data_IF_253596448706
#
_entry.id   IF_253596448706
#
_cell.length_a   1.000
_cell.length_b   1.000
_cell.length_c   1.000
_cell.angle_alpha   90.00
_cell.angle_beta   90.00
_cell.angle_gamma   90.00
#
_symmetry.space_group_name_H-M   'P 1'
#
loop_
_entity.id
_entity.type
_entity.pdbx_description
1 polymer ?
#
# COMPACT_ATOMS: atom_id res chain seq x y z
N UNK A 1 -35.58 12.38 25.36
CA UNK A 1 -35.49 13.67 25.22
C UNK A 1 -34.48 14.36 25.66
N UNK A 2 -33.49 14.38 24.82
CA UNK A 2 -31.94 14.38 24.96
C UNK A 2 -31.79 15.71 24.79
N UNK A 3 -31.24 16.58 25.84
CA UNK A 3 -30.97 18.41 25.93
C UNK A 3 -29.82 18.07 25.21
N UNK A 4 -29.08 18.97 23.92
CA UNK A 4 -28.31 18.60 23.48
C UNK A 4 -28.05 20.51 23.89
N UNK A 5 -26.72 20.92 24.64
CA UNK A 5 -26.16 22.51 24.45
C UNK A 5 -25.11 22.58 23.91
N UNK A 6 -25.32 23.64 23.17
CA UNK A 6 -24.11 23.97 21.82
C UNK A 6 -24.08 25.44 22.44
N UNK A 7 -22.83 25.89 22.41
CA UNK A 7 -21.83 26.86 22.69
C UNK A 7 -21.59 27.47 21.38
N UNK A 8 -21.43 28.56 20.87
CA UNK A 8 -21.08 28.79 19.86
C UNK A 8 -20.31 30.26 19.75
N UNK A 9 -19.15 30.26 18.95
CA UNK A 9 -18.04 31.20 18.77
C UNK A 9 -18.13 32.08 17.44
N UNK A 10 -18.17 33.54 17.40
CA UNK A 10 -18.14 34.16 16.32
C UNK A 10 -17.14 34.78 16.12
N UNK A 11 -16.30 34.95 14.21
CA UNK A 11 -15.27 35.73 14.25
C UNK A 11 -16.14 36.74 13.00
N UNK A 12 -15.92 38.19 13.52
CA UNK A 12 -16.00 38.80 12.45
C UNK A 12 -14.91 39.18 11.90
N UNK A 13 -14.79 40.18 10.62
CA UNK A 13 -14.05 40.94 9.87
C UNK A 13 -14.89 41.72 9.04
N UNK A 14 -14.79 42.86 9.01
CA UNK A 14 -16.05 43.80 7.96
C UNK A 14 -17.20 43.76 7.91
N UNK A 15 -18.06 43.07 8.93
CA UNK A 15 -19.14 43.16 9.13
C UNK A 15 -19.92 42.23 8.38
N UNK A 16 -19.48 40.67 7.67
CA UNK A 16 -20.15 39.53 7.33
C UNK A 16 -19.56 38.67 8.20
N UNK A 17 -20.46 37.28 8.12
CA UNK A 17 -19.92 36.42 8.94
C UNK A 17 -19.17 35.34 7.52
N UNK A 18 -17.52 34.93 8.21
CA UNK A 18 -16.98 34.19 7.18
C UNK A 18 -16.52 32.92 8.21
N UNK A 19 -16.46 32.76 9.32
CA UNK A 19 -16.72 31.22 9.95
C UNK A 19 -17.34 30.92 10.73
N UNK A 20 -17.99 29.81 11.41
CA UNK A 20 -18.36 29.68 12.71
C UNK A 20 -18.40 28.35 13.09
N UNK A 21 -18.44 28.21 14.49
CA UNK A 21 -18.32 27.00 15.29
C UNK A 21 -18.99 26.44 16.28
N UNK A 22 -19.56 25.15 16.31
CA UNK A 22 -20.37 25.12 17.02
C UNK A 22 -19.70 23.61 17.81
N UNK A 23 -19.84 23.67 19.25
CA UNK A 23 -19.57 22.76 20.05
C UNK A 23 -21.01 21.68 20.51
N UNK A 24 -20.94 20.42 20.03
CA UNK A 24 -22.36 19.86 20.16
C UNK A 24 -21.88 18.40 21.18
N UNK A 25 -22.39 18.66 22.27
CA UNK A 25 -22.00 17.61 23.62
C UNK A 25 -23.19 16.76 23.99
N UNK A 26 -23.00 15.89 23.87
CA UNK A 26 -23.73 14.68 23.77
C UNK A 26 -24.22 13.66 25.40
N UNK A 27 -25.05 13.64 25.86
CA UNK A 27 -25.29 12.26 26.80
C UNK A 27 -25.06 10.99 26.33
N UNK A 28 -24.88 10.43 27.08
CA UNK A 28 -25.03 8.62 27.23
C UNK A 28 -23.84 8.26 26.42
N UNK A 29 -22.38 8.97 25.95
CA UNK A 29 -21.47 8.83 24.82
C UNK A 29 -20.47 7.74 25.41
N UNK A 30 -20.97 6.92 26.69
CA UNK A 30 -19.43 6.09 27.02
C UNK A 30 -19.16 4.88 26.49
N UNK A 31 -20.21 4.54 25.36
CA UNK A 31 -19.94 3.34 24.42
C UNK A 31 -19.61 4.11 23.27
N UNK A 32 -18.62 3.42 22.27
CA UNK A 32 -18.11 4.16 21.21
C UNK A 32 -18.31 4.03 20.07
N UNK A 33 -19.69 2.30 20.17
CA UNK A 33 -20.26 2.63 18.93
C UNK A 33 -21.46 3.42 19.15
N UNK A 34 -22.07 4.10 20.07
CA UNK A 34 -23.28 5.22 20.49
C UNK A 34 -22.37 6.21 19.97
N UNK A 35 -21.15 6.48 20.06
CA UNK A 35 -20.48 7.58 19.57
C UNK A 35 -20.60 8.08 18.32
N UNK A 36 -19.98 6.88 17.77
CA UNK A 36 -20.12 6.39 16.05
C UNK A 36 -21.10 6.75 15.40
N UNK A 37 -22.34 5.85 15.83
CA UNK A 37 -23.42 6.18 15.31
C UNK A 37 -23.92 7.69 15.39
N UNK A 38 -23.89 8.51 16.90
CA UNK A 38 -23.95 9.80 17.10
C UNK A 38 -23.30 11.06 15.37
N UNK A 39 -21.90 10.64 15.40
CA UNK A 39 -20.95 11.13 14.53
C UNK A 39 -21.32 11.43 13.09
N UNK A 40 -21.83 9.72 12.89
CA UNK A 40 -22.50 9.46 11.54
C UNK A 40 -23.69 9.74 10.97
N UNK A 41 -24.25 10.56 11.77
CA UNK A 41 -25.65 11.14 12.20
C UNK A 41 -25.86 12.68 11.67
N UNK A 42 -24.63 13.33 12.47
CA UNK A 42 -24.25 14.49 12.48
C UNK A 42 -23.29 14.83 10.98
N UNK A 43 -22.70 13.72 10.42
CA UNK A 43 -21.71 13.82 9.14
C UNK A 43 -23.13 13.81 7.93
N UNK A 44 -24.02 12.91 8.02
CA UNK A 44 -25.24 12.98 7.47
C UNK A 44 -26.20 13.94 7.18
N UNK A 45 -26.41 15.09 8.44
CA UNK A 45 -26.82 15.96 8.22
C UNK A 45 -25.97 17.27 7.56
N UNK A 46 -24.72 17.22 7.99
CA UNK A 46 -23.85 18.30 7.32
C UNK A 46 -23.42 17.93 5.44
N UNK A 47 -23.44 16.66 5.09
CA UNK A 47 -24.25 16.61 3.80
C UNK A 47 -24.99 16.92 3.26
N UNK A 48 -25.75 16.97 3.94
CA UNK A 48 -27.50 17.14 3.26
C UNK A 48 -27.40 18.64 2.77
N UNK A 49 -26.66 19.37 4.00
CA UNK A 49 -26.38 20.55 3.61
C UNK A 49 -24.86 21.06 3.11
N UNK A 50 -24.22 20.76 1.48
CA UNK A 50 -23.10 21.39 0.84
C UNK A 50 -23.10 22.76 1.26
N UNK A 51 -23.70 23.65 0.69
CA UNK A 51 -24.02 24.67 0.72
C UNK A 51 -22.82 25.57 2.06
N UNK A 52 -22.92 24.84 2.75
CA UNK A 52 -22.02 25.58 4.03
C UNK A 52 -20.84 25.08 3.86
N UNK A 53 -20.58 23.92 3.31
CA UNK A 53 -18.70 23.31 3.28
C UNK A 53 -18.46 22.86 5.03
N UNK A 54 -19.57 22.32 5.70
CA UNK A 54 -18.86 21.87 7.00
C UNK A 54 -18.56 21.00 7.69
N UNK A 55 -17.19 20.77 7.99
CA UNK A 55 -16.93 19.70 8.54
C UNK A 55 -16.99 19.31 9.93
N UNK A 56 -16.67 18.12 10.28
CA UNK A 56 -16.82 17.07 12.20
C UNK A 56 -15.71 17.35 12.13
N UNK A 57 -15.32 17.70 13.58
CA UNK A 57 -13.70 17.27 13.70
C UNK A 57 -14.38 16.98 15.77
N UNK A 58 -13.69 15.62 15.23
CA UNK A 58 -13.63 14.87 16.35
C UNK A 58 -12.07 13.70 16.94
N UNK A 59 -10.88 14.20 17.97
CA UNK A 59 -9.77 13.66 18.01
C UNK A 59 -10.05 12.01 17.79
N UNK A 60 -11.32 11.31 17.98
CA UNK A 60 -11.46 10.06 17.86
C UNK A 60 -12.06 10.04 16.43
N UNK A 61 -11.83 10.58 15.73
CA UNK A 61 -12.79 10.29 14.71
C UNK A 61 -12.65 9.75 13.43
N UNK A 62 -11.00 8.91 13.59
CA UNK A 62 -10.67 7.59 12.59
C UNK A 62 -11.14 6.44 13.44
N UNK A 63 -11.18 6.36 14.67
CA UNK A 63 -11.47 5.63 15.40
C UNK A 63 -13.26 4.97 15.29
N UNK A 64 -13.82 6.29 15.08
CA UNK A 64 -15.00 5.93 15.05
C UNK A 64 -15.61 5.50 13.39
N UNK A 65 -14.95 6.00 12.52
CA UNK A 65 -14.56 5.93 10.90
C UNK A 65 -15.06 4.27 11.22
N UNK A 66 -13.62 3.69 11.39
CA UNK A 66 -13.19 2.09 11.47
C UNK A 66 -14.38 1.22 12.04
N UNK A 67 -14.90 1.81 13.39
CA UNK A 67 -16.38 0.87 14.11
C UNK A 67 -17.38 0.60 13.33
N UNK A 68 -17.86 1.86 12.33
CA UNK A 68 -18.96 1.70 11.17
C UNK A 68 -18.46 1.03 9.45
N UNK A 69 -16.96 1.09 9.34
CA UNK A 69 -16.85 0.14 7.97
C UNK A 69 -16.39 -0.83 8.22
N UNK A 70 -15.71 -1.36 9.38
CA UNK A 70 -15.16 -2.45 9.75
C UNK A 70 -15.77 -3.67 9.11
N UNK A 71 -17.02 -3.79 9.40
CA UNK A 71 -18.28 -5.14 9.12
C UNK A 71 -17.56 -5.25 7.61
N UNK A 72 -18.04 -4.08 6.46
CA UNK A 72 -18.19 -3.79 5.14
C UNK A 72 -16.41 -3.93 4.79
N UNK A 73 -15.67 -3.69 5.47
CA UNK A 73 -14.14 -4.13 5.34
C UNK A 73 -13.58 -5.49 5.30
N UNK A 74 -14.48 -6.18 6.47
CA UNK A 74 -13.74 -7.36 6.81
C UNK A 74 -14.63 -8.45 5.59
N UNK A 75 -15.83 -8.21 5.26
CA UNK A 75 -16.21 -8.93 4.30
C UNK A 75 -15.41 -8.87 2.63
N UNK A 76 -14.97 -7.64 2.72
CA UNK A 76 -14.22 -7.58 1.16
C UNK A 76 -13.08 -8.15 0.87
N UNK A 77 -11.87 -8.08 2.54
CA UNK A 77 -10.98 -8.53 2.82
C UNK A 77 -10.73 -10.50 2.50
N UNK A 78 -11.74 -10.58 3.11
CA UNK A 78 -12.26 -12.22 3.28
C UNK A 78 -12.37 -12.71 1.45
N UNK A 79 -13.71 -11.90 1.03
CA UNK A 79 -13.85 -12.18 -0.54
C UNK A 79 -12.96 -12.17 -1.60
N UNK A 80 -11.87 -10.86 -1.03
CA UNK A 80 -10.75 -10.50 -2.08
C UNK A 80 -9.44 -12.03 -1.59
N UNK A 81 -9.46 -12.19 -0.36
CA UNK A 81 -8.36 -13.27 -0.32
C UNK A 81 -8.66 -14.90 -0.76
N UNK A 82 -10.10 -14.80 -0.31
CA UNK A 82 -11.01 -16.06 -1.30
C UNK A 82 -10.85 -16.20 -2.91
N UNK A 83 -11.02 -15.05 -3.63
CA UNK A 83 -10.87 -15.22 -4.93
C UNK A 83 -9.36 -15.41 -5.06
N UNK A 84 -8.49 -14.52 -4.79
CA UNK A 84 -6.78 -14.78 -4.46
C UNK A 84 -6.40 -16.33 -4.53
N UNK A 85 -6.76 -16.90 -3.37
CA UNK A 85 -6.35 -18.27 -3.79
C UNK A 85 -7.14 -19.24 -4.92
N UNK A 86 -8.54 -19.38 -5.31
CA UNK A 86 -9.31 -19.51 -6.00
C UNK A 86 -8.53 -19.44 -7.77
N UNK A 87 -8.18 -17.79 -7.93
CA UNK A 87 -7.00 -17.47 -9.08
C UNK A 87 -5.93 -18.46 -9.15
N UNK A 88 -5.20 -18.59 -8.06
CA UNK A 88 -4.07 -18.86 -7.94
C UNK A 88 -4.07 -20.60 -8.00
N UNK A 89 -5.05 -21.04 -7.11
CA UNK A 89 -5.51 -22.83 -7.71
C UNK A 89 -5.63 -22.89 -8.96
N UNK A 90 -6.24 -22.24 -9.90
CA UNK A 90 -6.67 -22.64 -11.17
C UNK A 90 -5.61 -22.55 -12.21
N UNK A 91 -4.77 -20.85 -11.77
CA UNK A 91 -3.57 -20.78 -13.04
C UNK A 91 -2.38 -21.87 -12.61
N UNK A 92 -2.10 -22.46 -11.07
CA UNK A 92 -1.39 -23.07 -10.98
C UNK A 92 -1.08 -24.45 -11.51
N UNK A 93 -2.61 -25.15 -11.00
CA UNK A 93 -3.09 -26.35 -11.88
C UNK A 93 -3.33 -26.53 -13.31
N UNK A 94 -3.64 -25.66 -13.86
CA UNK A 94 -3.00 -25.21 -15.73
C UNK A 94 -2.01 -25.24 -16.08
N UNK A 95 -1.40 -23.84 -15.52
CA UNK A 95 -0.21 -23.46 -15.66
C UNK A 95 1.13 -24.50 -15.76
N UNK A 96 1.24 -25.19 -14.21
CA UNK A 96 2.29 -26.30 -14.44
C UNK A 96 2.31 -27.43 -14.39
N UNK A 97 0.64 -28.42 -14.76
CA UNK A 97 0.39 -29.71 -15.38
C UNK A 97 0.87 -29.24 -16.53
N UNK A 98 0.66 -28.17 -17.38
CA UNK A 98 0.98 -28.00 -18.66
C UNK A 98 2.87 -27.75 -18.91
N UNK A 99 2.83 -26.89 -17.99
CA UNK A 99 4.75 -26.57 -18.34
C UNK A 99 5.64 -27.91 -17.71
N UNK A 100 5.02 -28.87 -16.70
CA UNK A 100 5.82 -29.73 -16.06
C UNK A 100 5.46 -31.13 -17.24
N UNK A 101 4.33 -31.17 -18.06
CA UNK A 101 4.41 -32.21 -19.16
C UNK A 101 5.74 -31.88 -20.29
N UNK A 102 5.62 -30.69 -20.32
CA UNK A 102 6.70 -29.91 -21.77
C UNK A 102 8.29 -29.86 -21.18
N UNK A 103 8.46 -29.93 -19.67
CA UNK A 103 9.82 -29.44 -19.20
C UNK A 103 10.48 -30.94 -18.54
N UNK A 104 9.33 -31.65 -18.32
CA UNK A 104 9.93 -33.08 -18.24
C UNK A 104 10.44 -33.21 -16.62
N UNK A 105 9.79 -32.67 -15.65
CA UNK A 105 10.30 -31.95 -14.06
C UNK A 105 9.64 -32.29 -13.40
N UNK A 106 9.59 -33.18 -12.52
CA UNK A 106 8.51 -33.82 -11.49
C UNK A 106 8.40 -32.23 -10.45
N UNK A 107 6.87 -32.07 -10.01
CA UNK A 107 5.99 -31.45 -9.47
C UNK A 107 6.54 -31.30 -8.35
N UNK A 108 7.11 -31.10 -7.35
CA UNK A 108 7.47 -31.43 -5.93
C UNK A 108 7.19 -29.88 -5.27
N UNK A 109 6.66 -30.15 -4.05
CA UNK A 109 5.77 -28.85 -3.36
C UNK A 109 7.13 -27.92 -3.07
N UNK A 110 8.42 -28.54 -3.04
CA UNK A 110 9.62 -27.15 -2.63
C UNK A 110 9.78 -26.17 -4.06
N UNK A 111 9.55 -27.32 -5.23
CA UNK A 111 9.56 -26.25 -6.43
C UNK A 111 8.25 -24.79 -6.01
N UNK A 112 7.37 -25.10 -5.45
CA UNK A 112 5.86 -24.26 -5.79
C UNK A 112 6.72 -23.37 -4.47
N UNK A 113 7.10 -23.88 -3.75
CA UNK A 113 7.51 -22.56 -2.55
C UNK A 113 8.30 -21.51 -2.76
N UNK A 114 9.30 -22.49 -4.04
CA UNK A 114 10.03 -21.45 -4.54
C UNK A 114 9.77 -20.59 -5.84
N UNK A 115 8.41 -21.00 -6.16
CA UNK A 115 7.67 -19.37 -7.27
C UNK A 115 6.88 -18.41 -6.19
N UNK A 116 6.25 -19.17 -5.58
CA UNK A 116 5.45 -18.36 -4.62
C UNK A 116 6.54 -16.97 -3.60
N UNK A 117 8.26 -17.62 -3.27
CA UNK A 117 9.33 -16.68 -3.44
C UNK A 117 9.94 -16.11 -4.34
N UNK A 118 10.14 -16.72 -5.61
CA UNK A 118 10.27 -15.95 -6.77
C UNK A 118 8.99 -14.22 -6.79
N UNK A 119 7.58 -14.52 -7.16
CA UNK A 119 6.72 -13.83 -7.00
C UNK A 119 6.49 -12.48 -5.67
N UNK A 120 6.71 -13.08 -4.43
CA UNK A 120 7.28 -12.01 -3.14
C UNK A 120 8.57 -11.50 -3.90
N UNK A 121 9.38 -11.66 -3.82
CA UNK A 121 10.98 -10.64 -4.42
C UNK A 121 10.38 -10.25 -5.26
N UNK A 122 9.92 -10.25 -6.82
CA UNK A 122 9.16 -9.36 -7.68
C UNK A 122 8.27 -8.24 -7.02
N UNK A 123 7.09 -9.08 -6.13
CA UNK A 123 6.56 -7.91 -6.07
C UNK A 123 6.54 -6.79 -4.92
N UNK A 124 7.77 -6.98 -4.01
CA UNK A 124 8.66 -6.28 -2.88
C UNK A 124 9.95 -5.05 -4.15
N UNK A 125 10.49 -5.96 -4.88
CA UNK A 125 10.87 -4.91 -5.66
C UNK A 125 10.15 -4.15 -6.21
N UNK A 126 9.02 -3.99 -6.90
CA UNK A 126 7.74 -3.76 -7.36
C UNK A 126 7.80 -2.18 -6.96
N UNK A 127 7.31 -2.75 -5.60
CA UNK A 127 6.89 -1.91 -4.72
C UNK A 127 7.39 -0.73 -4.05
N UNK A 128 8.97 -1.06 -3.59
CA UNK A 128 9.88 -0.53 -2.93
C UNK A 128 10.13 1.05 -4.56
N UNK A 129 10.33 0.02 -5.73
CA UNK A 129 10.56 1.35 -6.84
C UNK A 129 9.53 1.88 -7.14
N UNK A 130 8.41 1.73 -7.14
CA UNK A 130 7.48 2.45 -7.30
C UNK A 130 6.98 3.57 -6.28
N UNK A 131 7.33 3.11 -5.07
CA UNK A 131 7.26 4.46 -3.58
C UNK A 131 8.32 5.33 -4.38
N UNK A 132 9.77 5.12 -4.14
CA UNK A 132 10.59 5.69 -5.03
C UNK A 132 10.55 6.83 -5.73
N UNK A 133 9.56 6.16 -7.06
CA UNK A 133 9.07 6.86 -8.35
C UNK A 133 8.21 7.91 -7.53
N UNK A 134 7.37 7.83 -7.11
CA UNK A 134 6.16 8.41 -6.62
C UNK A 134 6.80 9.82 -5.93
N UNK A 135 7.88 9.10 -4.64
CA UNK A 135 8.40 10.38 -3.95
C UNK A 135 9.46 11.40 -4.72
N UNK A 136 10.25 10.94 -5.78
CA UNK A 136 11.47 11.50 -6.39
C UNK A 136 10.57 12.31 -7.21
N UNK A 137 11.25 13.53 -7.59
CA UNK A 137 11.34 15.37 -8.05
C UNK A 137 11.92 15.07 -9.57
N UNK A 138 11.54 15.52 -10.91
CA UNK A 138 12.61 15.68 -11.90
C UNK A 138 11.57 15.08 -13.05
N UNK A 139 11.99 15.00 -13.89
CA UNK A 139 11.63 14.08 -14.90
C UNK A 139 11.30 12.64 -15.06
N UNK A 140 10.54 12.30 -15.91
CA UNK A 140 10.21 10.60 -15.85
C UNK A 140 11.54 9.71 -15.69
N UNK A 141 12.26 10.06 -16.04
CA UNK A 141 13.90 9.70 -16.48
C UNK A 141 14.79 10.02 -15.26
N UNK A 142 14.91 11.21 -14.65
CA UNK A 142 15.56 11.55 -13.72
C UNK A 142 14.80 10.02 -12.58
N UNK A 143 13.38 10.58 -12.32
CA UNK A 143 12.70 9.67 -11.04
C UNK A 143 12.89 7.72 -11.36
N UNK A 144 12.93 7.56 -12.40
CA UNK A 144 13.46 5.95 -12.49
C UNK A 144 14.92 5.86 -12.83
N UNK A 145 15.17 6.76 -13.02
CA UNK A 145 17.10 6.34 -12.83
C UNK A 145 17.58 6.72 -10.83
N UNK A 146 17.03 7.44 -10.36
CA UNK A 146 17.06 7.97 -8.99
C UNK A 146 16.84 6.84 -8.17
N UNK A 147 15.48 6.06 -8.44
CA UNK A 147 14.40 4.88 -7.58
C UNK A 147 15.51 4.10 -7.84
N UNK A 148 16.25 3.44 -9.29
CA UNK A 148 16.57 2.45 -9.47
C UNK A 148 17.97 2.80 -8.59
N UNK A 149 18.72 3.61 -8.54
CA UNK A 149 19.99 3.86 -7.98
C UNK A 149 20.03 3.77 -6.36
N UNK A 150 18.39 3.67 -5.76
CA UNK A 150 18.56 3.69 -4.66
C UNK A 150 18.39 2.47 -4.02
N UNK A 151 17.74 1.83 -4.89
CA UNK A 151 17.50 0.17 -4.92
C UNK A 151 18.29 -0.78 -5.61
N UNK A 152 18.79 -0.52 -6.56
CA UNK A 152 19.59 -2.05 -6.75
C UNK A 152 20.44 -2.29 -6.10
N UNK A 153 21.22 -1.67 -4.94
CA UNK A 153 22.38 -1.99 -4.23
C UNK A 153 21.86 -3.04 -3.35
N UNK A 154 20.22 -2.51 -2.73
CA UNK A 154 20.26 -3.36 -1.67
C UNK A 154 19.58 -4.76 -2.03
N UNK A 155 18.97 -4.79 -3.55
CA UNK A 155 18.33 -5.64 -4.03
C UNK A 155 19.53 -6.57 -4.12
N UNK A 156 20.72 -6.22 -5.03
CA UNK A 156 21.61 -7.05 -5.44
C UNK A 156 22.28 -7.68 -4.14
N UNK A 157 22.46 -7.14 -2.76
CA UNK A 157 22.93 -7.44 -2.02
C UNK A 157 21.92 -8.66 -0.83
N UNK A 158 20.34 -8.50 -1.07
CA UNK A 158 19.34 -9.52 -1.07
C UNK A 158 19.76 -10.57 -1.47
N UNK A 159 19.92 -10.95 -3.14
CA UNK A 159 20.36 -11.71 -3.90
C UNK A 159 21.28 -12.51 -3.75
N UNK A 160 22.87 -11.82 -3.65
CA UNK A 160 23.86 -11.95 -3.09
C UNK A 160 24.01 -13.33 -1.78
N UNK A 161 23.22 -12.80 -0.88
CA UNK A 161 22.85 -13.46 0.39
C UNK A 161 22.08 -14.62 0.28
N UNK A 162 21.29 -14.53 -0.18
CA UNK A 162 20.21 -15.74 -0.23
C UNK A 162 20.93 -17.12 -1.29
N UNK A 163 22.13 -16.36 -2.48
CA UNK A 163 23.09 -17.04 -2.79
C UNK A 163 24.56 -17.68 -2.51
N UNK A 164 24.61 -16.79 -1.26
CA UNK A 164 25.53 -17.78 -0.37
C UNK A 164 25.09 -18.42 1.11
N UNK A 165 23.82 -18.16 1.64
CA UNK A 165 22.90 -19.03 2.14
C UNK A 165 22.62 -20.37 1.51
N UNK A 166 22.24 -20.69 -0.08
CA UNK A 166 22.16 -21.83 -0.47
C UNK A 166 23.17 -22.63 -0.87
N UNK A 167 24.47 -21.74 -0.75
CA UNK A 167 26.08 -22.55 -1.52
C UNK A 167 26.27 -23.95 -0.58
N UNK A 168 26.00 -24.55 0.69
CA UNK A 168 26.16 -24.99 1.57
C UNK A 168 25.27 -26.54 1.04
N UNK A 169 23.86 -25.60 0.86
CA UNK A 169 23.02 -26.90 1.08
C UNK A 169 23.37 -27.70 -0.52
N UNK A 170 23.85 -27.21 -1.19
CA UNK A 170 24.13 -28.02 -2.76
C UNK A 170 25.19 -29.24 -2.27
N UNK A 171 25.94 -29.36 -1.21
CA UNK A 171 26.74 -30.26 -0.57
C UNK A 171 26.24 -31.19 0.12
N UNK A 172 24.88 -31.07 0.34
CA UNK A 172 24.19 -32.36 1.26
C UNK A 172 23.81 -33.24 -0.13
N UNK A 173 23.99 -34.29 0.29
CA UNK A 173 23.66 -35.67 -0.37
C UNK A 173 22.47 -35.91 -0.44
N UNK A 174 21.53 -34.89 -0.68
CA UNK A 174 20.16 -35.26 -0.44
C UNK A 174 19.43 -34.82 -1.67
N UNK A 175 18.65 -35.34 -2.93
CA UNK A 175 17.88 -34.95 -4.01
C UNK A 175 16.94 -33.73 -3.46
N UNK A 176 16.56 -34.04 -2.68
CA UNK A 176 15.25 -32.69 -2.57
C UNK A 176 16.09 -31.35 -2.16
N UNK A 177 17.35 -31.33 -1.26
CA UNK A 177 17.69 -30.30 -0.96
C UNK A 177 18.57 -29.87 -1.89
N UNK A 178 19.76 -30.79 -2.67
CA UNK A 178 19.85 -30.18 -4.30
C UNK A 178 19.26 -29.52 -4.93
N UNK A 179 18.03 -29.73 -5.39
CA UNK A 179 16.85 -29.50 -6.32
C UNK A 179 16.47 -27.79 -5.60
N UNK A 180 16.08 -28.09 -4.27
CA UNK A 180 15.89 -27.02 -3.85
C UNK A 180 16.96 -25.77 -3.85
N UNK A 181 18.14 -25.67 -3.62
CA UNK A 181 19.36 -25.15 -3.46
C UNK A 181 19.25 -24.62 -5.19
N UNK A 182 19.16 -25.22 -5.82
CA UNK A 182 19.12 -24.88 -7.58
C UNK A 182 18.35 -23.96 -8.00
N UNK A 183 16.64 -24.57 -8.01
CA UNK A 183 15.93 -24.21 -8.12
C UNK A 183 15.97 -22.45 -7.23
N UNK A 184 16.07 -22.34 -6.09
CA UNK A 184 16.14 -21.00 -5.64
C UNK A 184 17.33 -20.27 -6.36
N UNK A 185 18.28 -20.51 -6.85
CA UNK A 185 19.54 -20.49 -7.57
C UNK A 185 18.97 -19.24 -8.83
N UNK A 186 18.22 -20.57 -9.62
CA UNK A 186 17.69 -19.87 -10.88
C UNK A 186 16.49 -19.26 -10.71
N UNK A 187 15.52 -19.07 -10.10
CA UNK A 187 14.29 -17.92 -9.06
C UNK A 187 15.20 -16.48 -8.64
N UNK A 188 15.86 -16.82 -7.91
CA UNK A 188 16.50 -15.41 -7.74
C UNK A 188 17.52 -14.67 -8.51
N UNK A 189 17.89 -15.53 -9.31
CA UNK A 189 19.06 -14.82 -10.90
C UNK A 189 17.70 -13.93 -11.68
N UNK A 190 16.64 -14.66 -11.79
CA UNK A 190 15.51 -14.41 -12.77
C UNK A 190 14.68 -13.62 -11.98
N UNK A 191 14.54 -13.29 -10.77
CA UNK A 191 13.53 -12.07 -10.03
C UNK A 191 14.90 -11.08 -10.04
N UNK A 192 15.62 -10.94 -9.84
CA UNK A 192 16.50 -10.10 -9.91
C UNK A 192 16.74 -9.30 -11.72
N UNK A 193 16.92 -9.93 -12.43
CA UNK A 193 16.81 -9.70 -13.67
C UNK A 193 15.48 -8.70 -14.27
N UNK A 194 14.26 -9.61 -13.63
CA UNK A 194 13.13 -9.21 -13.70
C UNK A 194 13.04 -7.80 -12.77
N UNK A 195 13.36 -7.63 -11.79
CA UNK A 195 13.32 -6.66 -10.74
C UNK A 195 14.07 -5.71 -11.20
N UNK A 196 15.14 -5.90 -11.88
CA UNK A 196 16.32 -4.65 -11.99
C UNK A 196 16.07 -4.00 -13.82
N UNK A 197 16.00 -4.96 -14.51
CA UNK A 197 15.90 -4.46 -16.21
C UNK A 197 14.31 -4.08 -16.37
N UNK A 198 13.04 -5.19 -16.42
CA UNK A 198 12.17 -5.32 -16.93
C UNK A 198 10.85 -4.03 -16.55
N UNK A 199 11.37 -3.89 -14.85
CA UNK A 199 10.78 -2.58 -14.26
C UNK A 199 11.21 -1.44 -14.51
N UNK A 200 12.52 -0.95 -14.87
CA UNK A 200 12.69 0.69 -15.08
C UNK A 200 12.05 0.35 -16.62
N UNK A 201 11.92 -0.24 -17.36
CA UNK A 201 11.58 -0.35 -19.11
C UNK A 201 9.69 -0.14 -19.25
N UNK A 202 9.09 -0.38 -18.07
CA UNK A 202 7.62 -0.66 -18.32
C UNK A 202 7.29 0.60 -17.53
N UNK A 203 7.94 1.44 -16.47
CA UNK A 203 8.13 2.67 -16.06
C UNK A 203 8.37 3.56 -16.68
N UNK A 204 9.65 3.69 -17.65
CA UNK A 204 9.98 4.52 -18.72
C UNK A 204 8.81 4.48 -19.74
N UNK A 205 8.54 3.42 -20.06
CA UNK A 205 7.20 3.41 -21.01
C UNK A 205 5.85 3.98 -20.57
N UNK A 206 5.36 3.67 -19.23
CA UNK A 206 4.22 4.61 -18.96
C UNK A 206 3.80 5.66 -18.40
N UNK A 207 5.38 6.06 -18.33
CA UNK A 207 5.60 7.38 -17.97
C UNK A 207 5.49 8.24 -19.34
N UNK A 208 6.15 7.89 -20.20
CA UNK A 208 6.26 8.72 -21.65
C UNK A 208 4.95 9.11 -22.22
N UNK A 209 3.75 8.27 -21.76
CA UNK A 209 2.30 8.26 -22.14
C UNK A 209 1.87 9.04 -21.23
N UNK A 210 1.80 9.46 -19.91
CA UNK A 210 1.25 10.01 -18.80
C UNK A 210 1.88 12.13 -18.32
N UNK A 211 1.06 12.76 -18.91
CA UNK A 211 1.29 14.19 -18.55
C UNK A 211 2.49 14.20 -17.26
N UNK A 212 3.19 15.26 -16.86
CA UNK A 212 4.22 15.43 -15.64
C UNK A 212 3.00 15.54 -14.32
N UNK A 213 3.00 14.36 -13.22
CA UNK A 213 1.67 14.76 -12.18
C UNK A 213 2.26 15.73 -11.87
N UNK A 214 1.24 16.20 -11.52
CA UNK A 214 1.42 17.62 -10.12
C UNK A 214 2.45 17.38 -9.08
N UNK A 215 3.26 18.43 -8.41
CA UNK A 215 4.30 17.69 -7.65
C UNK A 215 3.39 17.61 -6.38
N UNK A 216 3.70 16.72 -5.36
CA UNK A 216 2.99 16.86 -3.90
C UNK A 216 3.39 17.93 -3.09
N UNK A 217 2.65 18.92 -3.02
CA UNK A 217 3.02 19.78 -2.21
C UNK A 217 3.53 19.66 -0.78
N UNK A 218 4.74 19.87 -0.75
CA UNK A 218 5.90 19.77 0.46
C UNK A 218 4.74 20.00 1.71
N UNK A 219 4.54 19.82 2.51
CA UNK A 219 3.71 20.16 3.56
C UNK A 219 4.61 20.38 4.73
N UNK A 220 5.95 20.43 4.32
CA UNK A 220 7.19 20.26 5.45
C UNK A 220 8.03 21.54 5.57
N UNK A 221 7.72 22.70 4.61
CA UNK A 221 8.23 23.92 4.61
C UNK A 221 7.34 24.82 5.11
N UNK A 222 6.24 25.05 5.48
CA UNK A 222 5.37 25.59 5.64
C UNK A 222 5.51 25.90 7.00
N UNK A 223 6.26 24.81 8.08
CA UNK A 223 5.82 24.99 9.47
C UNK A 223 7.24 25.65 9.57
N UNK A 224 8.48 25.55 9.40
CA UNK A 224 9.84 26.26 9.87
C UNK A 224 9.72 28.08 9.04
N UNK A 225 8.86 28.36 8.23
CA UNK A 225 9.34 29.37 8.45
C UNK A 225 8.06 30.59 9.04
N UNK A 226 6.47 29.64 9.74
CA UNK A 226 5.95 29.81 10.70
C UNK A 226 6.63 30.18 11.64
N UNK A 227 7.70 29.53 12.38
CA UNK A 227 8.18 29.12 13.63
C UNK A 227 9.39 30.46 13.81
N UNK A 228 10.17 30.73 12.73
CA UNK A 228 10.62 31.58 12.44
C UNK A 228 10.14 33.46 12.73
N UNK A 229 9.15 33.25 12.52
CA UNK A 229 7.75 34.48 12.11
C UNK A 229 7.42 34.58 13.92
N UNK A 230 7.25 33.93 14.94
CA UNK A 230 7.29 34.56 16.42
C UNK A 230 8.15 34.17 17.33
#
# INVERSE_FOLDING_TARGET
MNAIKSDAAWYYLEGYLKSFMFVVLGRGMAEWANRAHFVHGLRKVLNSYPQWNATLFDGDSAVLSLILTVGHDLIGSIAATVACMAVICILFVNSLVGLLSWWGADLDPVTQVDVLLATGFSVDYTAHVAYQFYRGYGTAEDRVASSLREMAAPMIQAGLSTFLCMLPLIFVPTYAIVAFAKTIFIVVSIGLVHGLFVLPVLLSLSVSSSNPLPLPIKSEHVIENEADQL
#
